data_IF_067470532121
#
_entry.id   IF_067470532121
#
_cell.length_a   1.000
_cell.length_b   1.000
_cell.length_c   1.000
_cell.angle_alpha   90.00
_cell.angle_beta   90.00
_cell.angle_gamma   90.00
#
_symmetry.space_group_name_H-M   'P 1'
#
loop_
_entity.id
_entity.type
_entity.pdbx_description
1 polymer ?
#
# COMPACT_ATOMS: atom_id res chain seq x y z
N UNK A 1 -20.27 14.79 -24.13
CA UNK A 1 -18.14 15.36 -23.94
C UNK A 1 -18.12 16.58 -23.43
N UNK A 2 -16.55 15.47 -22.70
CA UNK A 2 -16.29 16.59 -21.75
C UNK A 2 -15.47 17.36 -23.16
N UNK A 3 -15.58 19.05 -22.90
CA UNK A 3 -14.65 19.64 -24.35
C UNK A 3 -12.99 19.83 -23.15
N UNK A 4 -11.82 19.33 -23.83
CA UNK A 4 -10.23 19.36 -23.41
C UNK A 4 -10.16 20.76 -23.27
N UNK A 5 -10.95 21.02 -22.68
CA UNK A 5 -10.31 22.41 -21.54
C UNK A 5 -9.06 22.20 -20.70
N UNK A 6 -7.91 21.73 -20.96
CA UNK A 6 -6.63 21.41 -20.35
C UNK A 6 -6.21 22.98 -20.09
N UNK A 7 -6.41 23.31 -18.67
CA UNK A 7 -5.22 24.57 -18.22
C UNK A 7 -4.10 24.45 -18.29
N UNK A 8 -3.30 25.24 -19.13
CA UNK A 8 -1.81 25.39 -19.36
C UNK A 8 -1.01 25.28 -17.69
N UNK A 9 -2.05 25.27 -16.98
CA UNK A 9 -1.04 25.03 -15.34
C UNK A 9 -1.63 23.77 -14.98
N UNK A 10 -1.15 22.69 -14.22
CA UNK A 10 -1.61 21.43 -13.60
C UNK A 10 -2.02 22.23 -12.61
N UNK A 11 -3.22 21.50 -12.18
CA UNK A 11 -3.60 21.33 -11.19
C UNK A 11 -4.06 20.83 -10.20
N UNK A 12 -3.57 21.02 -8.84
CA UNK A 12 -3.62 20.33 -7.49
C UNK A 12 -4.60 19.56 -6.64
N UNK A 13 -4.49 19.34 -5.79
CA UNK A 13 -5.17 18.67 -4.46
C UNK A 13 -4.84 19.83 -3.96
N UNK A 14 -4.29 20.60 -3.84
CA UNK A 14 -3.58 21.58 -2.78
C UNK A 14 -4.65 23.63 -3.41
N UNK A 15 -4.63 23.16 -4.65
CA UNK A 15 -5.28 24.77 -5.57
C UNK A 15 -6.85 24.08 -5.08
N UNK A 16 -7.35 23.26 -4.88
CA UNK A 16 -8.76 22.18 -4.00
C UNK A 16 -8.83 23.10 -3.11
N UNK A 17 -8.19 22.61 -2.17
CA UNK A 17 -8.02 22.46 -0.89
C UNK A 17 -8.19 24.34 -0.74
N UNK A 18 -7.35 24.72 -0.89
CA UNK A 18 -7.20 26.57 -0.96
C UNK A 18 -8.69 27.05 -1.64
N UNK A 19 -9.42 26.47 -2.38
CA UNK A 19 -10.62 27.05 -3.12
C UNK A 19 -9.66 27.80 -4.69
N UNK A 20 -9.04 27.54 -5.02
CA UNK A 20 -8.34 28.10 -6.05
C UNK A 20 -8.94 27.14 -7.40
N UNK A 21 -9.48 26.25 -7.09
CA UNK A 21 -9.96 25.15 -8.44
C UNK A 21 -11.36 24.44 -7.10
N UNK A 22 -11.89 23.72 -8.47
CA UNK A 22 -12.93 22.95 -7.95
C UNK A 22 -12.13 21.49 -7.68
N UNK A 23 -12.72 20.48 -7.59
CA UNK A 23 -12.56 18.65 -7.85
C UNK A 23 -12.66 18.40 -9.03
N UNK A 24 -13.89 18.92 -10.10
CA UNK A 24 -14.06 18.55 -10.78
C UNK A 24 -13.39 19.12 -11.82
N UNK A 25 -12.72 20.50 -11.49
CA UNK A 25 -12.17 20.59 -12.59
C UNK A 25 -10.85 20.17 -12.58
N UNK A 26 -9.85 19.68 -10.94
CA UNK A 26 -8.51 18.71 -11.22
C UNK A 26 -8.81 17.12 -11.89
N UNK A 27 -10.31 16.84 -11.68
CA UNK A 27 -10.58 15.43 -12.44
C UNK A 27 -10.65 16.07 -14.05
N UNK A 28 -11.13 17.21 -14.58
CA UNK A 28 -11.25 16.86 -15.96
C UNK A 28 -9.84 17.33 -16.57
N UNK A 29 -8.98 17.65 -15.84
CA UNK A 29 -7.62 17.71 -16.84
C UNK A 29 -6.93 16.74 -17.09
N UNK A 30 -7.27 15.09 -16.13
CA UNK A 30 -6.73 13.44 -16.70
C UNK A 30 -7.81 13.10 -17.88
N UNK A 31 -6.59 12.34 -18.62
CA UNK A 31 -6.90 11.70 -19.51
C UNK A 31 -7.99 10.37 -19.36
N UNK A 32 -8.78 9.83 -19.96
CA UNK A 32 -9.59 8.94 -19.90
C UNK A 32 -8.76 7.97 -18.91
N UNK A 33 -6.92 7.62 -19.63
CA UNK A 33 -5.99 6.03 -19.78
C UNK A 33 -5.88 6.44 -17.60
N UNK A 34 -5.56 8.22 -17.38
CA UNK A 34 -5.16 8.56 -16.41
C UNK A 34 -6.09 8.24 -15.15
N UNK A 35 -7.63 8.19 -15.73
CA UNK A 35 -8.43 8.30 -14.73
C UNK A 35 -8.57 6.48 -14.71
N UNK A 36 -8.53 5.53 -15.50
CA UNK A 36 -8.41 4.18 -15.51
C UNK A 36 -7.67 3.94 -14.77
N UNK A 37 -5.97 4.66 -14.46
CA UNK A 37 -5.33 4.06 -14.00
C UNK A 37 -5.58 4.32 -11.97
N UNK A 38 -6.41 5.05 -11.82
CA UNK A 38 -6.77 5.52 -10.72
C UNK A 38 -7.80 4.66 -9.94
N UNK A 39 -8.42 4.12 -10.89
CA UNK A 39 -9.56 2.87 -10.44
C UNK A 39 -8.61 1.57 -10.23
N UNK A 40 -7.95 1.58 -10.92
CA UNK A 40 -7.06 0.15 -11.05
C UNK A 40 -6.14 0.58 -9.87
N UNK A 41 -5.18 1.51 -9.65
CA UNK A 41 -4.24 1.44 -9.16
C UNK A 41 -3.23 0.97 -9.58
N UNK A 42 -1.75 1.16 -9.28
CA UNK A 42 -0.40 1.11 -9.43
C UNK A 42 -0.17 -0.28 -9.10
N UNK A 43 0.43 -1.03 -10.55
CA UNK A 43 0.67 -2.75 -10.11
C UNK A 43 2.48 -2.53 -10.23
N UNK A 44 2.91 -3.04 -9.44
CA UNK A 44 4.33 -3.23 -10.25
C UNK A 44 4.76 -4.81 -10.55
N UNK A 45 4.97 -4.91 -11.37
CA UNK A 45 5.57 -6.04 -12.05
C UNK A 45 6.92 -6.42 -11.85
N UNK A 46 6.94 -7.35 -10.82
CA UNK A 46 8.53 -7.65 -10.84
C UNK A 46 8.52 -8.62 -12.02
N UNK A 47 9.53 -9.36 -12.37
CA UNK A 47 10.65 -10.79 -13.29
C UNK A 47 10.27 -11.44 -11.90
N UNK A 48 9.24 -12.60 -12.84
CA UNK A 48 8.87 -13.50 -11.82
C UNK A 48 7.09 -13.17 -11.03
N UNK A 49 6.62 -12.26 -11.52
CA UNK A 49 5.21 -12.19 -11.25
C UNK A 49 5.22 -11.61 -9.75
N UNK A 50 4.14 -10.70 -9.52
CA UNK A 50 3.51 -10.69 -8.50
C UNK A 50 2.42 -11.61 -7.39
N UNK A 51 3.08 -11.40 -6.23
CA UNK A 51 2.63 -12.08 -5.12
C UNK A 51 0.97 -11.35 -5.01
N UNK A 52 -0.03 -11.87 -5.12
CA UNK A 52 -1.40 -11.15 -4.51
C UNK A 52 -1.34 -10.69 -3.39
N UNK A 53 -0.87 -9.19 -2.81
CA UNK A 53 -1.29 -8.45 -1.67
C UNK A 53 -0.08 -8.41 -1.82
N UNK A 54 1.18 -8.18 -2.94
CA UNK A 54 2.16 -7.17 -2.44
C UNK A 54 2.59 -6.33 -3.94
N UNK A 55 1.74 -5.60 -4.64
CA UNK A 55 1.65 -4.56 -5.52
C UNK A 55 2.04 -3.18 -5.54
N UNK A 56 2.23 -3.37 -4.29
CA UNK A 56 2.88 -1.57 -4.29
C UNK A 56 4.28 -1.42 -5.17
N UNK A 57 4.25 -0.14 -5.56
CA UNK A 57 5.89 0.33 -6.11
C UNK A 57 6.90 0.84 -5.08
N UNK A 58 6.22 1.37 -3.88
CA UNK A 58 6.78 2.29 -2.77
C UNK A 58 6.65 2.09 -2.00
N UNK A 59 6.14 0.77 -1.12
CA UNK A 59 6.42 0.01 0.12
C UNK A 59 7.02 -1.57 -0.43
N UNK A 60 7.85 -2.28 -0.08
CA UNK A 60 8.13 -3.38 -0.05
C UNK A 60 6.90 -4.12 0.44
N UNK A 61 6.41 -5.21 -0.17
CA UNK A 61 5.10 -6.69 0.45
C UNK A 61 4.28 -5.74 0.88
N UNK A 62 3.83 -4.46 0.25
CA UNK A 62 2.53 -3.37 0.71
C UNK A 62 1.52 -4.12 -0.27
N UNK A 63 0.11 -3.62 -0.13
CA UNK A 63 -0.57 -5.01 -0.97
C UNK A 63 -1.01 -4.04 -2.37
N UNK A 64 -0.91 -2.69 -2.17
CA UNK A 64 -0.88 -1.64 -3.33
C UNK A 64 -1.06 0.17 -3.45
N UNK A 65 -1.26 0.44 -4.35
CA UNK A 65 -0.61 1.80 -4.21
C UNK A 65 -1.78 2.03 -5.62
N UNK A 66 -2.31 3.53 -5.52
CA UNK A 66 -2.98 3.92 -5.94
C UNK A 66 -2.67 4.97 -7.43
N UNK A 67 -1.76 5.49 -6.80
CA UNK A 67 -1.63 6.29 -8.01
C UNK A 67 0.09 6.92 -8.21
N UNK A 68 0.88 6.15 -8.02
CA UNK A 68 2.13 6.01 -8.28
C UNK A 68 2.76 6.66 -9.79
N UNK A 69 1.69 6.08 -10.62
CA UNK A 69 2.32 6.99 -12.13
C UNK A 69 1.99 7.94 -12.36
N UNK A 70 0.93 8.76 -10.86
CA UNK A 70 0.75 10.11 -11.40
C UNK A 70 1.22 11.15 -10.35
N UNK A 71 1.92 10.83 -9.48
CA UNK A 71 2.66 11.67 -8.88
C UNK A 71 3.57 12.43 -9.38
N UNK A 72 4.78 12.01 -10.18
CA UNK A 72 5.32 13.57 -10.88
C UNK A 72 4.47 13.78 -12.06
N UNK A 73 3.56 13.20 -12.37
CA UNK A 73 2.91 14.06 -14.11
C UNK A 73 1.75 14.93 -13.50
N UNK A 74 1.04 14.62 -12.86
CA UNK A 74 0.11 15.51 -11.70
C UNK A 74 -0.23 15.39 -10.42
N UNK A 75 0.76 15.23 -9.92
CA UNK A 75 0.92 15.96 -8.46
C UNK A 75 -0.13 15.34 -7.72
N UNK A 76 -0.67 14.31 -8.20
CA UNK A 76 -1.83 13.83 -7.15
C UNK A 76 -1.21 12.57 -6.72
N UNK A 77 -1.10 12.61 -4.71
CA UNK A 77 -0.81 11.85 -3.87
C UNK A 77 -0.81 10.52 -3.75
N UNK A 78 -0.31 9.58 -3.66
CA UNK A 78 -0.44 8.54 -3.48
C UNK A 78 -0.96 7.38 -1.87
N UNK A 79 -1.44 6.39 -1.78
CA UNK A 79 -2.05 5.99 -1.18
C UNK A 79 -1.51 4.54 -1.12
N UNK A 80 -1.06 4.66 -0.17
CA UNK A 80 -0.08 2.79 -0.21
C UNK A 80 -1.22 2.45 0.97
N UNK A 81 -1.56 1.19 0.38
CA UNK A 81 -2.37 -0.41 1.18
C UNK A 81 -2.00 -1.25 1.79
N UNK A 82 -1.91 -1.41 3.20
CA UNK A 82 -0.96 -2.85 3.14
C UNK A 82 -2.28 -3.60 3.91
N UNK A 83 -1.98 -5.08 3.61
CA UNK A 83 -2.54 -6.44 3.77
C UNK A 83 -2.15 -6.47 5.50
N UNK A 84 -3.15 -7.09 6.62
CA UNK A 84 -2.68 -7.69 7.65
C UNK A 84 -3.65 -7.73 8.85
N UNK A 85 -4.59 -8.76 8.42
CA UNK A 85 -5.62 -8.61 9.82
C UNK A 85 -5.06 -8.99 10.81
N UNK A 86 -3.66 -9.64 10.90
CA UNK A 86 -2.96 -9.87 12.33
C UNK A 86 -1.78 -9.24 12.38
N UNK A 87 -2.11 -7.89 12.22
CA UNK A 87 -0.49 -7.08 11.94
C UNK A 87 -0.70 -6.46 10.43
N UNK A 88 0.06 -5.44 10.51
CA UNK A 88 0.53 -5.30 9.03
C UNK A 88 1.55 -6.40 8.48
N UNK A 89 1.43 -6.65 7.18
CA UNK A 89 1.82 -7.28 6.12
C UNK A 89 3.17 -7.11 5.34
N UNK A 90 4.07 -6.53 5.58
CA UNK A 90 5.12 -6.12 4.81
C UNK A 90 6.17 -6.99 4.28
N UNK A 91 7.29 -6.50 3.00
CA UNK A 91 8.28 -7.38 3.14
C UNK A 91 9.26 -7.73 4.22
N UNK A 92 9.56 -8.08 4.96
CA UNK A 92 10.35 -8.21 6.54
C UNK A 92 11.98 -7.61 6.13
N UNK A 93 12.63 -8.08 5.03
CA UNK A 93 13.34 -7.56 4.79
C UNK A 93 13.75 -7.45 3.09
N UNK A 94 14.28 -6.35 2.85
CA UNK A 94 14.46 -6.16 0.92
C UNK A 94 16.05 -5.45 1.52
N UNK A 95 16.53 -5.42 0.13
CA UNK A 95 18.02 -4.38 -0.56
C UNK A 95 17.55 -3.09 -1.72
N UNK A 96 18.09 -2.45 -1.59
CA UNK A 96 18.29 -1.15 -2.11
C UNK A 96 19.69 -1.29 -2.42
N UNK A 97 19.86 -0.63 -3.88
CA UNK A 97 20.98 -0.14 -4.82
C UNK A 97 21.47 1.45 -4.04
N UNK A 98 22.36 2.47 -4.42
CA UNK A 98 23.01 3.73 -3.60
C UNK A 98 22.01 4.22 -3.99
N UNK A 99 21.46 4.17 -5.25
CA UNK A 99 20.21 5.05 -5.51
C UNK A 99 18.98 4.91 -4.91
N UNK A 100 18.64 3.76 -4.06
CA UNK A 100 17.56 3.67 -3.33
C UNK A 100 16.63 2.72 -4.30
N UNK A 101 17.00 2.52 -5.30
CA UNK A 101 15.78 1.35 -5.78
C UNK A 101 15.84 0.02 -5.32
N UNK A 102 14.70 -0.93 -5.11
CA UNK A 102 14.75 -2.16 -4.41
C UNK A 102 15.45 -3.35 -5.26
N UNK A 103 15.95 -4.19 -4.94
CA UNK A 103 16.84 -5.35 -5.69
C UNK A 103 15.74 -6.55 -5.79
N UNK A 104 15.77 -7.16 -6.59
CA UNK A 104 15.41 -8.59 -6.63
C UNK A 104 15.61 -9.00 -5.46
N UNK A 105 14.47 -10.05 -5.06
CA UNK A 105 14.58 -11.12 -3.81
C UNK A 105 14.03 -10.91 -2.24
N UNK A 106 14.43 -11.23 -1.64
CA UNK A 106 13.92 -11.37 0.01
C UNK A 106 12.12 -11.92 0.12
N UNK A 107 12.45 -11.87 1.54
CA UNK A 107 11.40 -12.40 2.14
C UNK A 107 9.94 -12.10 1.49
N UNK A 108 8.90 -12.96 0.69
CA UNK A 108 7.76 -12.53 0.41
C UNK A 108 6.99 -13.13 1.29
N UNK A 109 5.99 -12.53 1.85
CA UNK A 109 4.84 -13.50 2.86
C UNK A 109 4.74 -14.66 3.89
N UNK A 110 6.43 -15.09 4.01
CA UNK A 110 6.56 -16.02 4.72
C UNK A 110 6.91 -17.33 3.65
N UNK A 111 6.88 -16.79 2.65
CA UNK A 111 6.65 -18.54 1.84
C UNK A 111 8.40 -18.63 0.92
N UNK A 112 9.08 -19.11 1.05
CA UNK A 112 9.98 -19.56 0.44
C UNK A 112 11.04 -18.14 -0.77
N UNK A 113 11.54 -17.43 -0.12
CA UNK A 113 11.72 -16.14 -0.40
C UNK A 113 13.19 -16.18 -1.77
N UNK A 114 12.84 -15.54 -2.79
CA UNK A 114 13.85 -15.83 -3.93
C UNK A 114 15.30 -15.13 -2.81
N UNK A 115 16.39 -16.16 -3.44
CA UNK A 115 17.75 -15.80 -2.64
C UNK A 115 18.00 -14.02 -3.43
N UNK A 116 18.57 -13.66 -2.33
CA UNK A 116 19.18 -12.28 -3.34
C UNK A 116 20.19 -13.02 -4.48
N UNK A 117 20.60 -12.20 -5.14
CA UNK A 117 21.88 -12.31 -5.87
C UNK A 117 23.03 -12.54 -5.14
N UNK A 118 23.90 -13.79 -5.36
CA UNK A 118 25.02 -13.79 -5.18
C UNK A 118 25.92 -12.40 -4.61
N UNK A 119 26.38 -11.93 -5.78
CA UNK A 119 27.25 -10.59 -6.08
C UNK A 119 26.18 -9.49 -5.69
N UNK A 120 26.02 -8.75 -4.83
CA UNK A 120 25.26 -7.22 -5.07
C UNK A 120 25.57 -6.23 -5.48
N UNK A 121 25.12 -5.03 -6.01
CA UNK A 121 25.81 -3.84 -6.79
C UNK A 121 26.80 -3.14 -5.35
N UNK A 122 27.76 -2.43 -6.04
CA UNK A 122 28.41 -1.59 -5.09
C UNK A 122 27.45 -0.93 -3.99
N UNK A 123 27.60 -0.46 -2.83
CA UNK A 123 26.70 0.35 -2.07
C UNK A 123 25.32 -0.34 -1.73
N UNK A 124 25.03 -1.39 -1.77
CA UNK A 124 24.01 -2.26 -1.43
C UNK A 124 23.78 -2.40 0.12
N UNK A 125 22.45 -1.76 0.54
CA UNK A 125 21.76 -1.71 1.66
C UNK A 125 20.85 -2.80 2.25
N UNK A 126 20.63 -3.40 3.27
CA UNK A 126 19.58 -3.87 3.90
C UNK A 126 18.96 -3.09 4.45
N UNK A 127 17.39 -3.24 4.33
CA UNK A 127 16.45 -2.58 5.01
C UNK A 127 15.62 -3.95 6.10
N UNK A 128 14.70 -3.37 7.09
CA UNK A 128 13.86 -4.77 7.75
C UNK A 128 12.73 -3.64 8.19
N UNK A 129 11.64 -4.44 7.98
CA UNK A 129 10.42 -3.76 8.04
C UNK A 129 9.59 -5.08 9.01
N UNK A 130 10.00 -4.55 9.93
CA UNK A 130 9.84 -5.80 11.69
C UNK A 130 7.98 -5.17 12.30
N UNK A 131 6.82 -5.76 11.37
CA UNK A 131 5.85 -5.47 12.31
C UNK A 131 4.99 -5.99 13.21
N UNK A 132 4.49 -5.56 14.19
CA UNK A 132 3.75 -6.31 15.49
C UNK A 132 2.74 -7.30 15.27
N UNK A 133 2.71 -8.95 15.47
CA UNK A 133 1.85 -9.44 15.18
C UNK A 133 0.95 -9.30 16.17
N UNK A 134 -0.74 -9.44 15.58
CA UNK A 134 -1.78 -9.00 16.74
C UNK A 134 -2.38 -10.20 16.51
N UNK A 135 -3.72 -10.55 17.81
CA UNK A 135 -4.30 -11.64 17.74
C UNK A 135 -5.36 -11.27 16.09
N UNK A 136 -6.17 -12.51 15.61
CA UNK A 136 -6.54 -12.25 14.68
C UNK A 136 -8.17 -11.66 15.22
N UNK A 137 -8.71 -10.45 14.37
CA UNK A 137 -10.01 -10.47 14.80
C UNK A 137 -11.21 -11.20 15.14
N UNK A 138 -11.42 -11.92 15.32
CA UNK A 138 -12.18 -13.27 15.77
C UNK A 138 -11.96 -12.85 17.27
N UNK A 139 -10.61 -13.44 17.19
CA UNK A 139 -9.87 -13.60 18.85
C UNK A 139 -9.81 -12.34 19.70
N UNK A 140 -9.83 -10.84 19.19
CA UNK A 140 -9.74 -9.86 19.80
C UNK A 140 -11.33 -9.48 20.49
N UNK A 141 -12.04 -10.29 19.25
CA UNK A 141 -13.87 -9.62 19.45
C UNK A 141 -14.25 -10.77 21.01
N UNK A 142 -13.65 -11.55 21.29
CA UNK A 142 -14.22 -12.49 22.05
C UNK A 142 -13.56 -12.19 23.69
N UNK A 143 -12.77 -10.93 23.93
CA UNK A 143 -12.39 -10.83 24.99
C UNK A 143 -13.12 -9.44 25.37
N UNK A 144 -14.42 -8.74 24.35
CA UNK A 144 -15.05 -7.96 24.87
C UNK A 144 -14.66 -6.52 25.52
N UNK A 145 -13.35 -6.21 25.49
CA UNK A 145 -12.65 -5.23 25.67
C UNK A 145 -12.32 -4.15 25.11
N UNK A 146 -13.29 -3.34 24.77
CA UNK A 146 -13.05 -1.82 23.54
C UNK A 146 -12.14 -1.54 24.18
N UNK A 147 -11.26 -0.98 25.28
CA UNK A 147 -9.94 -0.59 25.11
C UNK A 147 -9.17 -1.14 25.03
N UNK A 148 -9.26 -2.61 25.29
CA UNK A 148 -7.67 -3.08 24.64
C UNK A 148 -7.59 -3.17 22.62
N UNK A 149 -8.65 -3.13 22.24
CA UNK A 149 -9.14 -3.02 20.87
C UNK A 149 -8.89 -1.88 20.43
N UNK A 150 -8.96 -0.69 21.09
CA UNK A 150 -8.94 0.80 20.60
C UNK A 150 -6.77 0.54 20.67
N UNK A 151 -6.66 0.02 21.68
CA UNK A 151 -4.79 0.15 21.82
C UNK A 151 -4.07 -0.85 20.76
N UNK A 152 -5.00 -1.70 20.82
CA UNK A 152 -4.38 -2.77 19.46
C UNK A 152 -4.33 -2.06 17.73
N UNK A 153 -5.59 -0.62 17.80
CA UNK A 153 -5.35 -0.26 16.42
C UNK A 153 -4.28 1.15 16.76
N UNK A 154 -4.00 1.22 17.65
CA UNK A 154 -3.38 2.58 17.96
C UNK A 154 -1.32 2.14 17.67
N UNK A 155 -1.74 0.76 18.30
CA UNK A 155 -0.24 0.28 17.54
C UNK A 155 -0.25 0.17 16.48
N UNK A 156 -1.25 -0.55 15.91
CA UNK A 156 -1.06 -0.46 14.56
C UNK A 156 -0.62 0.79 13.59
N UNK A 157 -1.60 1.91 14.39
CA UNK A 157 -1.44 3.37 13.27
C UNK A 157 0.00 3.70 13.35
N UNK A 158 0.49 3.54 14.64
CA UNK A 158 2.20 4.01 14.66
C UNK A 158 2.99 3.52 13.80
N UNK A 159 2.55 1.99 13.30
CA UNK A 159 3.60 1.50 12.70
C UNK A 159 3.28 1.74 10.85
N UNK A 160 1.86 2.07 10.69
CA UNK A 160 1.23 2.20 9.37
C UNK A 160 2.52 4.02 9.32
N UNK A 161 2.35 4.90 10.29
CA UNK A 161 3.24 6.22 10.14
C UNK A 161 4.76 5.88 10.12
N UNK A 162 5.28 4.52 10.78
CA UNK A 162 6.70 4.42 10.26
C UNK A 162 6.73 3.96 9.42
N UNK A 163 6.30 3.16 8.75
CA UNK A 163 6.33 2.59 7.30
C UNK A 163 5.43 3.25 5.93
N UNK A 164 5.10 4.35 6.56
CA UNK A 164 4.20 5.16 5.28
C UNK A 164 3.52 4.08 4.62
N UNK A 165 2.19 3.66 5.21
CA UNK A 165 1.32 3.05 4.88
C UNK A 165 0.51 3.93 5.51
N UNK A 166 -1.18 4.05 4.49
CA UNK A 166 -1.73 5.00 4.14
C UNK A 166 -3.46 4.27 5.18
N UNK A 167 -3.51 3.31 4.18
CA UNK A 167 -4.54 2.32 4.50
C UNK A 167 -4.39 0.80 5.01
N UNK A 168 -5.07 0.39 6.22
CA UNK A 168 -5.08 -0.96 6.44
C UNK A 168 -6.17 -1.59 5.98
N UNK A 169 -5.70 -2.68 5.30
CA UNK A 169 -6.78 -3.70 4.86
C UNK A 169 -7.08 -4.53 5.77
N UNK A 170 -7.62 -3.81 7.15
CA UNK A 170 -8.51 -4.83 8.09
C UNK A 170 -9.30 -3.89 9.23
N UNK A 171 -9.78 -4.40 10.21
CA UNK A 171 -9.75 -6.05 10.25
C UNK A 171 -10.74 -6.46 9.21
N UNK A 172 -10.45 -8.09 9.39
CA UNK A 172 -10.97 -8.94 8.80
C UNK A 172 -12.66 -9.62 9.58
N UNK A 173 -13.91 -9.16 9.36
CA UNK A 173 -14.96 -9.42 9.78
C UNK A 173 -15.93 -9.87 8.51
N UNK A 174 -16.35 -10.79 9.40
CA UNK A 174 -16.82 -11.64 8.54
C UNK A 174 -17.93 -12.51 9.71
N UNK A 175 -19.42 -12.93 8.93
CA UNK A 175 -20.34 -13.69 9.49
C UNK A 175 -19.88 -15.31 9.37
N UNK A 176 -19.66 -15.69 10.65
CA UNK A 176 -19.14 -17.34 10.81
C UNK A 176 -20.43 -18.17 10.53
N UNK A 177 -20.69 -18.97 8.98
CA UNK A 177 -21.45 -19.62 9.24
C UNK A 177 -21.29 -20.70 9.22
N UNK A 178 -20.41 -20.78 8.42
CA UNK A 178 -19.35 -22.33 7.89
C UNK A 178 -18.14 -22.07 8.31
N UNK A 179 -17.70 -23.28 8.89
CA UNK A 179 -16.25 -23.17 9.40
C UNK A 179 -15.16 -23.49 7.86
N UNK A 180 -15.88 -24.22 7.04
CA UNK A 180 -14.98 -24.58 5.77
C UNK A 180 -14.70 -23.82 4.56
N UNK A 181 -14.90 -22.36 5.00
CA UNK A 181 -14.44 -21.18 4.46
C UNK A 181 -13.39 -20.57 4.75
N UNK A 182 -12.26 -20.46 3.60
CA UNK A 182 -10.81 -19.71 4.36
C UNK A 182 -10.66 -18.42 4.23
N UNK A 183 -12.16 -17.76 4.81
CA UNK A 183 -11.70 -16.38 4.32
C UNK A 183 -12.72 -16.00 5.80
N UNK A 184 -12.66 -17.12 6.51
CA UNK A 184 -13.67 -16.81 8.22
C UNK A 184 -12.39 -16.25 8.86
N UNK A 185 -12.05 -14.97 8.97
CA UNK A 185 -11.00 -13.94 10.23
C UNK A 185 -11.73 -14.20 11.50
#
# INVERSE_FOLDING_TARGET
>A
TLEDKRPDEILTLEDVKNGAASLEELVAQLTVEEMADLCVGTERLEEGGNVIGSSSACVPGAAGDTTSALIEKRKIPNLILADGPAGLRLQTHFKTDKEGNKLPGGEQFGMESAPFAKEQPEGAQDYYQYCTAIPIATTLAQSWDVDLIKRMGEIVGEEMEQFHNHLWLAPGMNIHRNPLCGRNF
#
